data_IF_135208500384
#
_entry.id   IF_135208500384
#
_cell.length_a   1.000
_cell.length_b   1.000
_cell.length_c   1.000
_cell.angle_alpha   90.00
_cell.angle_beta   90.00
_cell.angle_gamma   90.00
#
_symmetry.space_group_name_H-M   'P 1'
#
loop_
_entity.id
_entity.type
_entity.pdbx_description
1 polymer ?
#
# COMPACT_ATOMS: atom_id res chain seq x y z
N UNK A 1 8.35 -7.53 -11.08
CA UNK A 1 7.65 -6.69 -11.10
C UNK A 1 8.25 -4.73 -11.12
N UNK A 2 7.39 -4.45 -12.64
CA UNK A 2 8.04 -2.55 -12.65
C UNK A 2 6.43 -2.31 -12.92
N UNK A 3 6.66 -1.07 -11.65
CA UNK A 3 5.86 -0.45 -11.15
C UNK A 3 5.77 0.95 -12.06
N UNK A 4 5.02 1.19 -13.08
CA UNK A 4 4.95 2.51 -13.85
C UNK A 4 3.70 3.58 -13.53
N UNK A 5 4.85 4.81 -13.40
CA UNK A 5 3.76 5.50 -12.81
C UNK A 5 2.86 6.28 -13.37
N UNK A 6 3.36 6.65 -14.99
CA UNK A 6 2.41 7.02 -15.94
C UNK A 6 0.95 6.13 -15.54
N UNK A 7 1.32 5.09 -16.10
CA UNK A 7 -0.07 3.81 -15.89
C UNK A 7 -0.70 4.23 -14.49
N UNK A 8 0.40 3.97 -13.30
CA UNK A 8 -0.49 4.93 -12.13
C UNK A 8 -1.83 5.49 -12.15
N UNK A 9 -1.11 6.57 -12.66
CA UNK A 9 -1.81 7.76 -12.59
C UNK A 9 -3.23 7.96 -13.59
N UNK A 10 -3.10 7.18 -14.53
CA UNK A 10 -4.42 6.82 -15.40
C UNK A 10 -4.73 5.72 -14.71
N UNK A 11 -4.95 5.20 -13.41
CA UNK A 11 -6.01 4.50 -13.47
C UNK A 11 -7.08 5.19 -12.30
N UNK A 12 -8.27 4.94 -13.03
CA UNK A 12 -9.31 5.83 -12.32
C UNK A 12 -10.42 4.86 -11.15
N UNK A 13 -9.89 3.14 -11.91
CA UNK A 13 -10.70 2.23 -11.09
C UNK A 13 -10.54 2.01 -9.85
N UNK A 14 -11.25 1.57 -8.48
CA UNK A 14 -10.44 1.12 -7.38
C UNK A 14 -9.71 -0.60 -7.96
N UNK A 15 -10.34 -1.24 -9.25
CA UNK A 15 -10.30 -2.61 -9.26
C UNK A 15 -9.06 -2.28 -9.78
N UNK A 16 -8.60 -1.44 -10.53
CA UNK A 16 -7.41 -1.57 -11.69
C UNK A 16 -5.97 -0.97 -10.83
N UNK A 17 -6.25 -0.43 -9.70
CA UNK A 17 -5.33 -0.25 -8.46
C UNK A 17 -4.85 -1.68 -8.13
N UNK A 18 -5.70 -2.15 -7.54
CA UNK A 18 -5.60 -4.18 -6.91
C UNK A 18 -5.16 -4.83 -8.30
N UNK A 19 -5.55 -4.96 -8.95
CA UNK A 19 -4.61 -5.52 -10.20
C UNK A 19 -3.01 -4.93 -10.58
N UNK A 20 -2.90 -3.27 -10.94
CA UNK A 20 -2.03 -2.87 -10.87
C UNK A 20 -0.72 -3.25 -9.67
N UNK A 21 -0.65 -3.51 -8.49
CA UNK A 21 -0.38 -3.83 -7.27
C UNK A 21 -0.36 -5.29 -7.58
N UNK A 22 -0.91 -6.46 -8.17
CA UNK A 22 -1.28 -7.84 -7.92
C UNK A 22 -2.06 -8.01 -6.40
N UNK A 23 -2.93 -7.06 -5.74
CA UNK A 23 -3.16 -7.37 -4.49
C UNK A 23 -4.38 -8.30 -4.54
N UNK A 24 -5.14 -9.65 -3.71
CA UNK A 24 -5.87 -10.44 -3.92
C UNK A 24 -6.92 -9.25 -3.36
N UNK A 25 -8.14 -9.06 -4.41
CA UNK A 25 -9.34 -8.35 -3.88
C UNK A 25 -10.69 -9.37 -4.28
N UNK A 26 -11.99 -8.79 -3.27
CA UNK A 26 -13.27 -9.62 -3.66
C UNK A 26 -13.51 -8.43 -4.42
N UNK A 27 -14.01 -8.57 -6.13
CA UNK A 27 -14.79 -7.64 -6.73
C UNK A 27 -15.78 -7.24 -6.19
N UNK A 28 -16.83 -8.19 -5.39
CA UNK A 28 -18.15 -7.20 -4.83
C UNK A 28 -17.77 -6.10 -3.56
N UNK A 29 -16.57 -6.75 -2.81
CA UNK A 29 -16.49 -5.65 -1.69
C UNK A 29 -15.85 -4.75 -2.06
N UNK A 30 -15.33 -4.68 -3.11
CA UNK A 30 -14.58 -3.68 -4.03
C UNK A 30 -15.65 -2.66 -4.62
N UNK A 31 -16.45 -3.67 -5.68
CA UNK A 31 -17.56 -2.78 -6.13
C UNK A 31 -18.05 -1.99 -5.69
N UNK A 32 -18.83 -2.62 -4.39
CA UNK A 32 -19.88 -1.81 -3.40
C UNK A 32 -18.82 -0.72 -2.49
N UNK A 33 -17.88 -0.82 -2.36
CA UNK A 33 -16.82 0.24 -1.92
C UNK A 33 -15.84 1.03 -2.43
N UNK A 34 -15.72 1.18 -3.71
CA UNK A 34 -15.14 1.48 -4.56
C UNK A 34 -14.78 3.22 -4.41
N UNK A 35 -15.61 3.80 -4.45
CA UNK A 35 -15.35 5.13 -4.13
C UNK A 35 -15.18 5.33 -2.97
N UNK A 36 -15.27 4.67 -1.19
CA UNK A 36 -14.55 4.82 -0.22
C UNK A 36 -13.15 4.38 -0.08
N UNK A 37 -13.11 3.17 -0.77
CA UNK A 37 -11.60 2.99 -1.01
C UNK A 37 -10.46 3.92 -1.41
N UNK A 38 -10.84 4.14 -3.01
CA UNK A 38 -10.50 5.26 -3.59
C UNK A 38 -10.23 6.67 -3.19
N UNK A 39 -11.13 7.02 -1.74
CA UNK A 39 -11.10 8.06 -1.18
C UNK A 39 -10.39 7.86 0.04
N UNK A 40 -10.06 6.75 0.26
CA UNK A 40 -8.78 6.63 1.36
C UNK A 40 -7.43 6.46 1.17
N UNK A 41 -7.59 5.74 0.31
CA UNK A 41 -6.42 5.39 -0.22
C UNK A 41 -5.68 7.32 -1.22
N UNK A 42 -6.39 7.94 -1.83
CA UNK A 42 -5.73 9.00 -1.73
C UNK A 42 -5.45 9.88 -0.71
N UNK A 43 -6.27 9.86 0.79
CA UNK A 43 -5.78 10.64 1.93
C UNK A 43 -4.53 9.55 2.46
N UNK A 44 -4.21 8.63 2.45
CA UNK A 44 -3.07 7.90 2.39
C UNK A 44 -1.69 8.03 1.32
N UNK A 45 -2.27 8.25 0.22
CA UNK A 45 -1.08 8.78 -1.29
C UNK A 45 -0.37 10.06 -0.41
N UNK A 46 -1.49 11.07 0.25
CA UNK A 46 -1.22 12.39 0.34
C UNK A 46 -0.55 12.34 1.43
N UNK A 47 -0.73 11.18 2.48
CA UNK A 47 0.14 11.84 3.59
C UNK A 47 0.88 10.79 3.66
N UNK A 48 1.64 9.77 2.49
CA UNK A 48 2.99 9.02 2.22
C UNK A 48 3.86 10.71 1.48
N UNK A 49 3.45 11.06 0.60
CA UNK A 49 3.70 12.07 0.12
C UNK A 49 4.23 13.49 0.75
N UNK A 50 3.66 13.92 2.01
CA UNK A 50 4.07 14.74 2.96
C UNK A 50 5.14 14.46 3.72
N UNK A 51 4.73 13.09 4.42
CA UNK A 51 5.64 12.55 5.15
C UNK A 51 7.18 11.93 4.75
N UNK A 52 7.16 11.64 3.35
CA UNK A 52 8.16 10.67 2.65
C UNK A 52 8.48 11.40 1.38
N UNK A 53 8.85 12.59 1.52
CA UNK A 53 9.39 13.59 -0.09
C UNK A 53 10.75 13.20 -0.53
N UNK A 54 11.20 12.46 -0.08
CA UNK A 54 13.11 12.13 -0.16
C UNK A 54 12.78 10.55 -0.64
N UNK A 55 11.37 9.51 -0.33
CA UNK A 55 11.82 8.56 -1.09
C UNK A 55 12.13 7.86 -2.64
N UNK A 56 12.76 7.37 -3.10
CA UNK A 56 12.85 6.39 -4.21
C UNK A 56 11.59 6.13 -4.69
N UNK A 57 11.02 6.76 -6.28
CA UNK A 57 9.72 5.98 -6.52
C UNK A 57 9.13 4.42 -6.33
N UNK A 58 10.05 3.64 -6.26
CA UNK A 58 10.15 2.19 -6.01
C UNK A 58 9.32 2.22 -4.47
N UNK A 59 10.14 2.65 -3.53
CA UNK A 59 10.01 3.03 -1.94
C UNK A 59 8.36 3.56 -1.94
N UNK A 60 7.88 4.71 -2.96
CA UNK A 60 6.66 5.49 -2.62
C UNK A 60 5.92 4.49 -3.15
N UNK A 61 6.02 3.42 -4.46
CA UNK A 61 5.12 2.34 -4.80
C UNK A 61 4.43 1.27 -3.82
N UNK A 62 5.57 0.78 -2.58
CA UNK A 62 5.88 0.21 -1.63
C UNK A 62 4.51 0.26 -0.74
N UNK A 63 4.64 1.76 -0.20
CA UNK A 63 4.28 2.67 0.30
C UNK A 63 2.42 2.78 0.14
N UNK A 64 2.68 3.31 -1.00
CA UNK A 64 1.12 3.37 -2.05
C UNK A 64 0.34 1.95 -1.80
N UNK A 65 0.92 0.53 -1.96
CA UNK A 65 0.61 -0.54 -2.36
C UNK A 65 0.32 -0.99 -0.55
N UNK A 66 0.88 -0.69 0.35
CA UNK A 66 0.82 -1.03 1.56
C UNK A 66 -1.17 -0.27 2.23
N UNK A 67 -1.02 1.31 1.56
CA UNK A 67 -1.88 2.02 1.48
C UNK A 67 -2.95 1.71 1.00
N UNK A 68 -3.41 0.95 0.14
CA UNK A 68 -4.47 0.55 -0.55
C UNK A 68 -5.00 -0.60 0.06
N UNK A 69 -3.99 -1.90 0.49
CA UNK A 69 -4.41 -2.93 1.38
C UNK A 69 -5.25 -2.21 2.60
N UNK A 70 -4.67 -1.61 3.72
CA UNK A 70 -4.65 -0.58 4.23
C UNK A 70 -6.31 -0.59 4.63
N UNK A 71 -6.63 0.72 3.26
CA UNK A 71 -8.01 1.29 2.77
C UNK A 71 -8.94 -0.01 2.80
N UNK A 72 -8.35 -0.82 1.50
CA UNK A 72 -9.43 -1.81 1.75
C UNK A 72 -9.81 -3.25 3.06
N UNK A 73 -8.99 -3.20 3.69
CA UNK A 73 -9.01 -3.81 5.25
C UNK A 73 -10.00 -3.20 6.06
N UNK A 74 -9.79 -2.11 6.26
CA UNK A 74 -10.22 -1.10 7.57
C UNK A 74 -12.11 -1.43 6.52
N UNK A 75 -12.63 -1.21 5.32
CA UNK A 75 -13.73 -1.54 4.73
C UNK A 75 -14.24 -3.28 5.26
N UNK A 76 -13.39 -3.99 4.94
CA UNK A 76 -13.57 -5.60 5.22
C UNK A 76 -13.59 -5.80 6.81
N UNK A 77 -12.88 -5.22 7.71
CA UNK A 77 -13.02 -4.96 9.04
C UNK A 77 -14.54 -4.43 9.20
N UNK A 78 -15.31 -3.67 8.79
CA UNK A 78 -16.74 -3.09 8.75
C UNK A 78 -17.72 -3.75 8.34
N UNK A 79 -17.29 -5.14 7.99
CA UNK A 79 -18.28 -6.26 7.31
C UNK A 79 -17.82 -7.12 8.42
N UNK A 80 -18.78 -7.72 9.14
CA UNK A 80 -18.38 -8.72 9.97
C UNK A 80 -17.93 -10.23 9.49
N UNK A 81 -17.93 -10.35 8.18
CA UNK A 81 -16.94 -11.87 7.18
C UNK A 81 -15.83 -12.26 7.29
N UNK A 82 -14.85 -11.22 7.20
CA UNK A 82 -13.60 -11.58 6.92
C UNK A 82 -12.35 -11.25 8.09
N UNK A 83 -12.14 -11.78 9.15
CA UNK A 83 -11.76 -11.27 9.94
C UNK A 83 -10.39 -12.04 9.89
N UNK A 84 -9.54 -12.41 8.24
CA UNK A 84 -9.06 -13.22 8.04
C UNK A 84 -7.42 -13.11 7.04
N UNK A 85 -7.47 -11.98 6.62
CA UNK A 85 -6.30 -10.92 5.73
C UNK A 85 -5.71 -10.26 6.61
N UNK A 86 -4.54 -11.08 6.28
CA UNK A 86 -3.69 -10.16 6.51
C UNK A 86 -2.55 -9.24 8.13
N UNK A 87 -2.42 -10.49 8.53
CA UNK A 87 -1.50 -10.06 9.32
C UNK A 87 0.23 -9.72 9.38
N UNK A 88 0.32 -8.55 8.00
CA UNK A 88 1.45 -8.06 7.23
C UNK A 88 0.56 -7.18 6.86
N UNK A 89 1.94 -6.26 7.22
CA UNK A 89 3.40 -5.87 7.40
C UNK A 89 2.95 -4.72 8.36
N UNK A 90 3.25 -4.33 9.84
CA UNK A 90 3.82 -3.86 10.79
C UNK A 90 5.64 -4.46 10.79
N UNK A 91 6.32 -4.58 9.37
CA UNK A 91 7.53 -4.14 9.73
C UNK A 91 8.22 -3.32 9.35
N UNK A 92 7.98 -1.84 10.26
CA UNK A 92 9.32 -1.13 10.02
C UNK A 92 10.65 -1.56 9.74
N UNK A 93 11.44 -1.16 8.61
CA UNK A 93 12.45 -1.51 8.61
C UNK A 93 13.23 -0.16 9.39
N UNK A 94 13.10 -0.75 11.31
CA UNK A 94 14.13 -0.01 12.01
C UNK A 94 15.16 0.02 11.02
N UNK A 95 15.77 0.92 10.78
CA UNK A 95 17.81 1.40 10.46
C UNK A 95 18.31 0.55 10.93
N UNK A 96 18.64 -0.87 10.17
CA UNK A 96 20.10 -1.37 11.01
C UNK A 96 21.10 -0.72 10.22
N UNK A 97 21.62 0.12 10.87
CA UNK A 97 22.93 0.88 10.70
C UNK A 97 24.12 -0.26 11.36
N UNK A 98 24.71 -1.15 10.07
CA UNK A 98 25.68 -2.25 10.42
C UNK A 98 26.91 -1.70 9.93
N UNK A 99 27.26 -0.23 10.62
CA UNK A 99 28.90 0.23 10.21
C UNK A 99 29.68 -0.59 11.03
N UNK A 100 30.45 -1.74 10.46
CA UNK A 100 32.11 -2.29 11.06
C UNK A 100 32.09 -1.85 12.56
N UNK A 101 32.09 -3.18 12.74
CA UNK A 101 32.67 -4.29 13.87
C UNK A 101 34.21 -4.06 13.00
N UNK A 102 35.12 -3.23 12.53
CA UNK A 102 36.54 -3.75 12.56
C UNK A 102 37.35 -3.53 13.58
N UNK A 103 36.91 -4.62 14.53
CA UNK A 103 38.27 -5.25 15.09
C UNK A 103 39.29 -6.36 14.54
N UNK A 104 40.29 -5.86 13.81
CA UNK A 104 41.11 -6.71 13.67
C UNK A 104 42.60 -6.28 14.12
N UNK A 105 42.94 -7.50 15.07
CA UNK A 105 44.39 -7.71 15.62
C UNK A 105 45.21 -7.13 15.46
#
# INVERSE_FOLDING_TARGET
MTWDYDKFKKLEDAEEYFEFFQLPYDQKVVNVNRLHILKKFSQFIKEIDENDTDLSILDRFSKYREALEQAYQVFLESTPQEQKLFKVFNQKPKNVITLTEITSD
#
